data_IF_975980132061
#
_entry.id   IF_975980132061
#
_cell.length_a   1.000
_cell.length_b   1.000
_cell.length_c   1.000
_cell.angle_alpha   90.00
_cell.angle_beta   90.00
_cell.angle_gamma   90.00
#
_symmetry.space_group_name_H-M   'P 1'
#
loop_
_entity.id
_entity.type
_entity.pdbx_description
1 polymer ?
#
# COMPACT_ATOMS: atom_id res chain seq x y z
N UNK A 1 -6.06 -16.50 18.17
CA UNK A 1 -5.85 -15.13 17.38
C UNK A 1 -5.53 -13.91 18.17
N UNK A 2 -4.98 -12.82 17.68
CA UNK A 2 -3.83 -12.42 18.40
C UNK A 2 -4.42 -10.99 18.75
N UNK A 3 -3.80 -10.52 19.73
CA UNK A 3 -4.57 -9.18 20.52
C UNK A 3 -5.05 -8.39 18.86
N UNK A 4 -5.93 -7.60 18.78
CA UNK A 4 -5.69 -6.33 18.18
C UNK A 4 -4.86 -5.10 18.38
N UNK A 5 -4.60 -4.84 17.31
CA UNK A 5 -3.19 -3.79 17.14
C UNK A 5 -4.03 -2.69 18.11
N UNK A 6 -2.93 -2.15 19.29
CA UNK A 6 -3.38 -0.56 19.99
C UNK A 6 -2.98 0.44 19.04
N UNK A 7 -3.98 1.61 19.60
CA UNK A 7 -4.66 2.24 18.71
C UNK A 7 -3.19 3.68 18.51
N UNK A 8 -1.99 2.81 19.11
CA UNK A 8 -0.86 3.77 19.06
C UNK A 8 -0.35 2.95 18.07
N UNK A 9 -0.14 1.56 17.65
CA UNK A 9 0.75 1.41 16.93
C UNK A 9 0.91 1.54 15.59
N UNK A 10 1.83 1.85 14.84
CA UNK A 10 2.56 1.89 13.17
C UNK A 10 1.69 1.78 12.40
N UNK A 11 0.99 0.30 13.03
CA UNK A 11 -0.28 0.17 11.50
C UNK A 11 -1.03 1.16 11.46
N UNK A 12 -1.92 1.44 13.02
CA UNK A 12 -3.24 1.76 12.99
C UNK A 12 -3.00 3.49 12.58
N UNK A 13 -1.54 4.05 12.98
CA UNK A 13 -1.43 5.45 12.21
C UNK A 13 -1.56 5.32 10.62
N UNK A 14 -0.71 4.49 10.10
CA UNK A 14 -0.48 4.11 8.81
C UNK A 14 -1.97 4.47 7.65
N UNK A 15 -2.69 3.60 8.57
CA UNK A 15 -4.29 3.07 8.44
C UNK A 15 -5.31 4.11 8.11
N UNK A 16 -5.14 5.23 8.98
CA UNK A 16 -6.04 6.06 9.45
C UNK A 16 -5.63 7.14 8.66
N UNK A 17 -4.06 6.91 7.89
CA UNK A 17 -4.05 8.09 6.73
C UNK A 17 -4.27 7.80 5.43
N UNK A 18 -4.81 6.27 5.00
CA UNK A 18 -5.22 5.95 3.69
C UNK A 18 -3.67 4.96 3.71
N UNK A 19 -2.92 4.98 4.49
CA UNK A 19 -1.90 3.92 3.75
C UNK A 19 -2.18 2.65 3.80
N UNK A 20 -1.47 1.95 3.36
CA UNK A 20 -1.57 0.22 3.18
C UNK A 20 -0.34 -0.80 3.12
N UNK A 21 0.61 0.08 3.99
CA UNK A 21 2.23 -0.20 4.92
C UNK A 21 2.81 0.54 5.56
N UNK A 22 3.26 -0.53 6.43
CA UNK A 22 3.96 0.19 7.79
C UNK A 22 5.41 -0.94 8.29
N UNK A 23 6.06 -0.55 8.73
CA UNK A 23 7.47 -1.43 9.39
C UNK A 23 7.06 -1.89 10.31
N UNK A 24 6.64 -2.45 11.03
CA UNK A 24 6.40 -3.02 12.99
C UNK A 24 7.98 -3.62 13.18
N UNK A 25 8.32 -3.20 14.05
CA UNK A 25 9.58 -4.19 14.63
C UNK A 25 10.44 -4.51 13.51
N UNK A 26 10.72 -3.86 12.69
CA UNK A 26 11.35 -4.14 11.19
C UNK A 26 11.12 -4.76 10.46
N UNK A 27 9.63 -5.40 10.85
CA UNK A 27 9.00 -6.24 9.29
C UNK A 27 8.19 -5.32 8.34
N UNK A 28 8.40 -5.43 7.50
CA UNK A 28 6.77 -4.72 6.11
C UNK A 28 6.13 -5.43 6.69
N UNK A 29 4.50 -4.93 6.92
CA UNK A 29 3.48 -5.18 7.16
C UNK A 29 2.87 -4.83 5.89
N UNK A 30 1.82 -4.90 5.03
CA UNK A 30 1.53 -4.41 3.67
C UNK A 30 -0.18 -5.40 3.43
N UNK A 31 -0.90 -4.02 3.13
CA UNK A 31 -2.48 -5.09 3.14
C UNK A 31 -2.62 -4.72 1.48
N UNK A 32 -3.50 -5.76 1.48
CA UNK A 32 -4.45 -5.22 0.07
C UNK A 32 -5.81 -5.13 0.27
N UNK A 33 -7.02 -5.06 -0.23
CA UNK A 33 -8.35 -5.11 -0.53
C UNK A 33 -8.71 -6.54 -1.03
N UNK A 34 -7.78 -7.62 -1.59
CA UNK A 34 -7.27 -8.93 -1.47
C UNK A 34 -6.17 -9.26 -1.91
N UNK A 35 -5.77 -10.52 -1.87
CA UNK A 35 -5.33 -11.13 -1.58
C UNK A 35 -3.82 -11.06 -3.06
N UNK A 36 -4.15 -10.59 -4.38
CA UNK A 36 -3.54 -9.93 -5.07
C UNK A 36 -3.23 -8.79 -5.14
N UNK A 37 -4.04 -7.76 -4.59
CA UNK A 37 -3.48 -6.48 -4.70
C UNK A 37 -2.42 -6.22 -3.31
N UNK A 38 -2.75 -7.41 -2.46
CA UNK A 38 -1.54 -7.02 -1.23
C UNK A 38 -0.15 -7.53 -1.88
N UNK A 39 -0.28 -8.88 -2.62
CA UNK A 39 1.23 -8.95 -3.20
C UNK A 39 1.59 -8.06 -4.04
N UNK A 40 0.97 -7.12 -5.17
CA UNK A 40 1.48 -6.02 -5.95
C UNK A 40 1.90 -4.78 -4.67
N UNK A 41 1.48 -4.67 -3.77
CA UNK A 41 1.63 -3.38 -3.06
C UNK A 41 3.07 -4.04 -2.23
N UNK A 42 3.01 -5.47 -1.88
CA UNK A 42 4.04 -6.23 -1.20
C UNK A 42 5.33 -5.73 -2.05
N UNK A 43 5.52 -6.14 -3.60
CA UNK A 43 6.29 -5.75 -4.44
C UNK A 43 6.96 -4.28 -4.71
N UNK A 44 5.63 -3.43 -4.71
CA UNK A 44 6.21 -2.14 -5.23
C UNK A 44 6.61 -1.59 -3.60
N UNK A 45 6.33 -2.11 -2.36
CA UNK A 45 7.07 -1.59 -0.99
C UNK A 45 8.38 -2.06 -1.30
N UNK A 46 8.86 -3.02 -1.64
CA UNK A 46 10.45 -3.81 -2.04
C UNK A 46 10.94 -2.92 -3.18
N UNK A 47 10.00 -2.83 -4.41
CA UNK A 47 11.26 -1.95 -4.70
C UNK A 47 11.41 -0.42 -4.84
N UNK A 48 10.25 0.17 -3.91
CA UNK A 48 10.41 1.48 -3.41
C UNK A 48 11.77 1.26 -2.16
N UNK A 49 11.59 0.41 -1.17
CA UNK A 49 12.69 0.40 -0.53
C UNK A 49 14.12 -0.18 -1.28
N UNK A 50 14.07 -1.07 -1.82
CA UNK A 50 15.73 -0.73 -2.83
C UNK A 50 16.15 0.39 -3.66
N UNK A 51 15.21 1.44 -4.06
CA UNK A 51 15.00 2.32 -5.08
C UNK A 51 16.01 3.32 -3.65
N UNK A 52 15.11 3.68 -3.12
CA UNK A 52 15.91 4.57 -1.90
C UNK A 52 17.13 4.24 -1.57
N UNK A 53 17.38 2.64 -1.07
CA UNK A 53 18.43 2.85 -0.59
C UNK A 53 19.57 2.67 -1.57
N UNK A 54 19.44 2.36 -2.77
CA UNK A 54 20.50 2.38 -3.87
C UNK A 54 20.49 4.25 -3.88
N UNK A 55 19.22 5.12 -3.75
CA UNK A 55 19.29 6.59 -3.69
C UNK A 55 20.44 7.38 -2.96
N UNK A 56 20.24 6.51 -2.09
CA UNK A 56 20.43 7.19 -0.57
C UNK A 56 22.39 6.48 -0.82
N UNK A 57 22.38 5.77 -1.08
CA UNK A 57 23.88 5.22 -1.07
C UNK A 57 24.61 5.97 -1.84
N UNK A 58 24.25 6.72 -3.09
CA UNK A 58 24.55 7.30 -4.30
C UNK A 58 24.59 9.04 -3.71
N UNK A 59 23.87 9.28 -2.66
CA UNK A 59 24.25 10.82 -1.94
C UNK A 59 22.95 11.59 -2.61
N UNK A 60 22.06 11.27 -3.73
CA UNK A 60 21.17 11.10 -4.05
C UNK A 60 20.13 12.09 -3.40
N UNK A 61 19.93 13.36 -3.60
CA UNK A 61 18.59 14.37 -2.90
C UNK A 61 17.63 13.59 -3.29
N UNK A 62 16.82 13.29 -2.22
CA UNK A 62 15.35 12.46 -2.88
C UNK A 62 14.41 13.53 -2.54
N UNK A 63 13.43 13.74 -3.38
CA UNK A 63 12.35 14.38 -3.22
C UNK A 63 10.87 13.78 -3.05
N UNK A 64 9.94 14.59 -2.36
CA UNK A 64 8.66 13.91 -2.57
C UNK A 64 8.08 14.11 -3.80
N UNK A 65 7.04 13.02 -4.03
CA UNK A 65 6.39 12.64 -5.39
C UNK A 65 5.71 14.35 -5.79
N UNK A 66 5.54 14.57 -7.14
CA UNK A 66 4.70 15.55 -7.70
C UNK A 66 3.39 15.76 -7.49
N UNK A 67 2.37 16.22 -6.74
CA UNK A 67 0.99 16.05 -6.21
C UNK A 67 0.73 15.78 -7.14
N UNK A 68 0.76 16.21 -8.57
CA UNK A 68 -0.11 15.11 -9.54
C UNK A 68 -0.23 13.99 -10.09
N UNK A 69 1.06 13.19 -10.08
CA UNK A 69 0.92 11.88 -9.61
C UNK A 69 0.65 11.01 -8.76
N UNK A 70 0.84 11.70 -7.10
CA UNK A 70 0.06 10.94 -5.87
C UNK A 70 -1.41 11.67 -6.84
N UNK A 71 -1.94 12.44 -6.93
CA UNK A 71 -3.53 12.74 -7.43
C UNK A 71 -3.74 11.19 -8.49
N UNK A 72 -2.97 10.95 -9.29
CA UNK A 72 -3.69 10.14 -10.53
C UNK A 72 -3.13 8.52 -9.80
N UNK A 73 -2.20 8.12 -8.87
CA UNK A 73 -2.17 7.25 -8.26
C UNK A 73 -3.34 6.86 -7.46
N UNK A 74 -3.70 7.79 -6.24
CA UNK A 74 -5.15 7.93 -5.45
C UNK A 74 -5.98 7.28 -6.10
N UNK A 75 -6.33 8.00 -7.61
CA UNK A 75 -7.65 8.26 -8.36
C UNK A 75 -7.53 6.70 -8.88
N UNK A 76 -6.42 6.20 -8.92
CA UNK A 76 -6.32 4.77 -9.94
C UNK A 76 -6.97 3.89 -8.28
N UNK A 77 -5.99 4.09 -7.09
CA UNK A 77 -6.50 3.28 -5.97
C UNK A 77 -8.03 3.56 -5.62
N UNK A 78 -8.49 4.41 -5.47
CA UNK A 78 -10.12 4.52 -5.55
C UNK A 78 -10.66 3.52 -6.21
N UNK A 79 -10.52 3.92 -7.26
CA UNK A 79 -11.46 3.37 -8.22
C UNK A 79 -11.37 1.59 -8.06
N UNK A 80 -9.97 1.00 -7.87
CA UNK A 80 -9.33 -0.14 -7.30
C UNK A 80 -10.71 -0.62 -6.43
N UNK A 81 -10.42 0.44 -5.38
CA UNK A 81 -11.01 -0.41 -3.79
C UNK A 81 -12.92 -0.23 -3.80
N UNK A 82 -13.09 0.81 -4.78
CA UNK A 82 -14.45 0.87 -4.71
C UNK A 82 -15.26 -0.44 -5.80
N UNK A 83 -14.27 -1.32 -6.73
CA UNK A 83 -14.88 -2.20 -7.42
C UNK A 83 -14.55 -3.79 -6.77
N UNK A 84 -13.33 -3.58 -5.53
CA UNK A 84 -13.49 -4.42 -4.62
C UNK A 84 -14.80 -4.83 -3.81
N UNK A 85 -14.90 -3.13 -3.23
CA UNK A 85 -16.30 -2.96 -2.31
C UNK A 85 -17.58 -3.74 -2.92
N UNK A 86 -17.77 -3.13 -4.28
CA UNK A 86 -19.43 -3.84 -4.83
C UNK A 86 -18.76 -4.93 -5.44
N UNK A 87 -18.17 -5.51 -5.59
CA UNK A 87 -17.80 -6.99 -5.64
C UNK A 87 -17.85 -8.17 -4.32
N UNK A 88 -17.37 -7.74 -3.34
CA UNK A 88 -17.89 -8.27 -2.13
C UNK A 88 -19.10 -8.09 -1.97
N UNK A 89 -19.79 -7.17 -1.96
CA UNK A 89 -21.02 -6.69 -1.64
C UNK A 89 -21.86 -7.96 -2.72
N UNK A 90 -21.37 -7.93 -3.37
CA UNK A 90 -22.51 -9.36 -4.40
C UNK A 90 -21.84 -11.04 -4.01
N UNK A 91 -20.94 -11.00 -2.67
CA UNK A 91 -20.58 -11.85 -2.75
C UNK A 91 -19.66 -12.61 -4.10
N UNK A 92 -19.08 -11.94 -4.25
CA UNK A 92 -17.99 -12.05 -5.70
C UNK A 92 -16.43 -11.81 -5.19
N UNK A 93 -15.61 -12.76 -5.96
CA UNK A 93 -14.21 -12.14 -5.32
C UNK A 93 -13.65 -11.35 -6.85
N UNK A 94 -12.82 -10.04 -6.04
CA UNK A 94 -13.03 -9.03 -6.97
C UNK A 94 -11.90 -9.43 -7.87
N UNK A 95 -11.99 -9.15 -8.98
CA UNK A 95 -11.07 -9.61 -10.68
C UNK A 95 -9.71 -8.96 -10.35
N UNK A 96 -8.42 -9.87 -10.36
CA UNK A 96 -7.45 -9.50 -10.07
C UNK A 96 -7.24 -7.98 -11.53
N UNK A 97 -6.57 -7.05 -10.77
CA UNK A 97 -6.26 -6.28 -11.41
C UNK A 97 -4.99 -5.99 -12.48
N UNK A 98 -5.26 -6.81 -13.56
CA UNK A 98 -4.82 -6.36 -14.71
C UNK A 98 -3.62 -5.11 -14.80
N UNK A 99 -2.50 -5.13 -14.09
CA UNK A 99 -1.45 -4.42 -14.65
C UNK A 99 -1.10 -3.18 -13.65
N UNK A 100 0.81 -3.52 -13.61
CA UNK A 100 1.26 -2.63 -13.91
C UNK A 100 2.62 -2.30 -14.80
#
# INVERSE_FOLDING_TARGET
MGSPASADSPLAHALTRGGNAAVIDGTPVVMGTTGPRMVLNAELFEKCAKAYTLAKACGTHLTLLPWWVVLVANGRLMKDEKRAAQCFAEGKIPPETRGY
#
